data_IF_405588311139
#
_entry.id   IF_405588311139
#
_cell.length_a   1.000
_cell.length_b   1.000
_cell.length_c   1.000
_cell.angle_alpha   90.00
_cell.angle_beta   90.00
_cell.angle_gamma   90.00
#
_symmetry.space_group_name_H-M   'P 1'
#
loop_
_entity.id
_entity.type
_entity.pdbx_description
1 polymer ?
#
# COMPACT_ATOMS: atom_id res chain seq x y z
N UNK A 1 10.29 44.65 -6.33
CA UNK A 1 10.36 43.37 -7.15
C UNK A 1 10.88 42.72 -6.10
N UNK A 2 12.42 42.47 -5.35
CA UNK A 2 12.78 41.61 -5.16
C UNK A 2 12.14 41.01 -3.77
N UNK A 3 11.49 41.90 -3.24
CA UNK A 3 10.68 41.33 -1.91
C UNK A 3 9.53 40.52 -2.05
N UNK A 4 8.82 40.64 -3.56
CA UNK A 4 8.07 39.50 -3.89
C UNK A 4 8.50 37.86 -4.47
N UNK A 5 10.13 38.12 -4.39
CA UNK A 5 10.18 36.88 -4.94
C UNK A 5 11.03 36.09 -3.81
N UNK A 6 11.42 36.80 -2.52
CA UNK A 6 11.92 36.57 -1.23
C UNK A 6 10.67 35.59 -0.91
N UNK A 7 9.58 36.54 -0.55
CA UNK A 7 7.86 36.17 0.01
C UNK A 7 7.53 35.13 -1.25
N UNK A 8 7.80 34.54 -1.78
CA UNK A 8 7.25 33.17 -3.09
C UNK A 8 8.61 32.29 -2.79
N UNK A 9 9.89 32.70 -2.32
CA UNK A 9 10.97 31.30 -2.29
C UNK A 9 10.66 31.54 -0.55
N UNK A 10 10.34 32.14 0.45
CA UNK A 10 9.82 31.42 1.67
C UNK A 10 8.59 30.64 1.61
N UNK A 11 7.32 31.20 1.04
CA UNK A 11 6.41 30.41 0.55
C UNK A 11 6.69 28.78 0.27
N UNK A 12 7.66 28.54 -0.58
CA UNK A 12 7.98 27.46 -1.70
C UNK A 12 8.55 26.88 -0.65
N UNK A 13 9.90 27.62 0.57
CA UNK A 13 10.18 26.46 1.31
C UNK A 13 9.41 26.09 2.24
N UNK A 14 8.12 26.98 2.54
CA UNK A 14 6.89 26.52 3.88
C UNK A 14 6.58 25.06 3.42
N UNK A 15 6.00 25.21 2.42
CA UNK A 15 5.76 24.42 0.94
C UNK A 15 6.24 22.81 0.88
N UNK A 16 7.12 22.98 0.30
CA UNK A 16 8.54 21.84 0.69
C UNK A 16 8.46 20.91 1.85
N UNK A 17 8.97 21.91 3.19
CA UNK A 17 8.75 21.88 4.58
C UNK A 17 8.15 20.75 5.03
N UNK A 18 6.29 21.56 4.60
CA UNK A 18 5.46 20.34 5.07
C UNK A 18 5.21 19.35 4.04
N UNK A 19 5.69 19.38 2.98
CA UNK A 19 5.43 18.09 1.97
C UNK A 19 6.56 17.33 2.83
N UNK A 20 7.52 17.25 2.81
CA UNK A 20 8.81 16.46 3.16
C UNK A 20 8.37 16.15 4.68
N UNK A 21 7.69 16.59 5.51
CA UNK A 21 7.26 16.41 6.88
C UNK A 21 5.95 15.28 6.65
N UNK A 22 4.98 15.44 5.90
CA UNK A 22 3.89 14.86 5.46
C UNK A 22 4.36 13.15 4.88
N UNK A 23 5.26 13.25 4.34
CA UNK A 23 6.16 11.94 3.78
C UNK A 23 6.71 11.32 4.55
N UNK A 24 7.26 11.96 5.13
CA UNK A 24 8.47 11.98 6.52
C UNK A 24 7.53 10.52 7.24
N UNK A 25 6.28 11.43 7.66
CA UNK A 25 4.96 10.50 8.95
C UNK A 25 4.20 9.40 7.82
N UNK A 26 4.10 9.86 6.47
CA UNK A 26 3.71 8.71 5.33
C UNK A 26 4.47 7.59 5.74
N UNK A 27 6.03 7.67 5.69
CA UNK A 27 6.58 6.61 5.53
C UNK A 27 6.87 5.80 7.39
N UNK A 28 6.92 6.38 8.03
CA UNK A 28 6.70 6.17 9.64
C UNK A 28 5.13 5.06 9.75
N UNK A 29 3.82 5.49 9.12
CA UNK A 29 2.39 5.02 9.06
C UNK A 29 2.62 3.91 8.41
N UNK A 30 3.32 3.98 7.08
CA UNK A 30 3.63 2.55 6.09
C UNK A 30 4.51 1.88 7.02
N UNK A 31 5.88 1.78 7.21
CA UNK A 31 6.79 0.85 8.16
C UNK A 31 5.52 0.55 9.49
N UNK A 32 5.31 1.22 10.17
CA UNK A 32 4.64 0.69 11.40
C UNK A 32 3.65 -0.79 10.82
N UNK A 33 2.55 -0.07 9.71
CA UNK A 33 1.90 -1.09 9.24
C UNK A 33 2.37 -2.53 8.47
N UNK A 34 3.43 -2.06 7.86
CA UNK A 34 4.16 -3.46 7.27
C UNK A 34 4.78 -4.10 8.50
N UNK A 35 5.51 -3.67 9.27
CA UNK A 35 6.19 -4.09 10.42
C UNK A 35 5.32 -5.01 11.24
N UNK A 36 4.04 -5.00 10.97
CA UNK A 36 3.37 -5.71 11.70
C UNK A 36 3.14 -7.28 11.27
N UNK A 37 3.73 -7.39 10.48
CA UNK A 37 4.00 -8.59 9.26
C UNK A 37 5.33 -9.21 8.92
N UNK A 38 5.32 -10.36 9.48
CA UNK A 38 6.95 -11.42 9.34
C UNK A 38 7.03 -11.24 8.34
N UNK A 39 8.25 -11.57 7.54
CA UNK A 39 8.81 -12.04 6.23
C UNK A 39 8.14 -12.87 5.10
N UNK A 40 7.54 -13.68 6.43
CA UNK A 40 6.94 -15.40 5.83
C UNK A 40 5.39 -14.56 5.43
N UNK A 41 4.89 -13.99 6.04
CA UNK A 41 3.69 -13.34 6.04
C UNK A 41 3.06 -12.41 5.04
N UNK A 42 4.68 -11.58 4.46
CA UNK A 42 4.38 -10.95 3.30
C UNK A 42 4.85 -11.36 2.24
N UNK A 43 5.51 -12.82 2.27
CA UNK A 43 5.83 -13.90 0.94
C UNK A 43 4.15 -14.70 0.87
N UNK A 44 3.73 -15.06 1.85
CA UNK A 44 2.14 -15.41 1.65
C UNK A 44 1.22 -14.70 1.13
N UNK A 45 1.53 -13.30 1.33
CA UNK A 45 0.52 -12.55 1.29
C UNK A 45 0.58 -12.02 -0.58
N UNK A 46 1.64 -12.03 -0.95
CA UNK A 46 2.08 -11.67 -2.59
C UNK A 46 2.08 -13.38 -3.27
N UNK A 47 2.18 -14.34 -2.81
CA UNK A 47 2.13 -15.13 -3.50
C UNK A 47 0.47 -16.05 -2.96
N UNK A 48 -0.42 -15.44 -2.42
CA UNK A 48 -2.03 -15.57 -2.60
C UNK A 48 -2.40 -14.18 -3.16
N UNK A 49 -1.94 -13.55 -3.22
CA UNK A 49 -2.65 -12.41 -4.56
C UNK A 49 -2.01 -12.66 -6.00
N UNK A 50 -0.99 -13.48 -5.98
CA UNK A 50 -0.66 -13.80 -7.54
C UNK A 50 -1.27 -15.31 -7.63
N UNK A 51 -1.68 -16.35 -6.96
CA UNK A 51 -2.47 -17.36 -7.13
C UNK A 51 -3.93 -16.85 -7.14
N UNK A 52 -4.26 -15.99 -6.53
CA UNK A 52 -5.80 -15.75 -7.07
C UNK A 52 -5.65 -14.78 -8.19
N UNK A 53 -5.09 -13.99 -8.94
CA UNK A 53 -4.62 -13.58 -10.01
C UNK A 53 -4.90 -14.63 -11.37
N UNK A 54 -4.03 -15.79 -10.98
CA UNK A 54 -3.96 -16.77 -11.78
C UNK A 54 -5.28 -17.55 -12.01
N UNK A 55 -5.91 -17.74 -10.77
CA UNK A 55 -6.85 -18.62 -10.91
C UNK A 55 -8.25 -17.77 -11.39
N UNK A 56 -8.59 -16.61 -10.78
CA UNK A 56 -9.71 -15.40 -11.19
C UNK A 56 -9.39 -15.63 -12.56
N UNK A 57 -8.32 -15.03 -13.32
CA UNK A 57 -7.85 -14.23 -14.44
C UNK A 57 -7.19 -14.62 -15.47
N UNK A 58 -6.63 -15.70 -14.98
CA UNK A 58 -5.38 -16.33 -15.85
C UNK A 58 -3.97 -15.07 -15.97
N UNK A 59 -3.80 -14.21 -14.84
CA UNK A 59 -3.00 -13.83 -15.15
C UNK A 59 -2.08 -14.26 -14.69
N UNK A 60 -0.71 -13.46 -14.97
CA UNK A 60 0.53 -13.95 -14.25
C UNK A 60 0.81 -12.07 -13.26
N UNK A 61 1.01 -12.28 -12.12
CA UNK A 61 1.78 -11.12 -11.42
C UNK A 61 3.01 -10.61 -11.49
N UNK A 62 3.60 -9.15 -11.44
CA UNK A 62 4.69 -8.77 -11.64
C UNK A 62 4.43 -8.59 -9.93
N UNK A 63 5.79 -9.16 -8.49
CA UNK A 63 5.48 -8.54 -7.49
C UNK A 63 7.11 -8.32 -7.57
N UNK A 64 7.21 -6.76 -7.30
CA UNK A 64 8.58 -6.14 -6.67
C UNK A 64 9.42 -7.20 -5.85
N UNK A 65 10.68 -7.25 -6.18
CA UNK A 65 11.79 -7.64 -5.49
C UNK A 65 11.52 -7.22 -4.30
N UNK A 66 11.46 -6.12 -3.68
CA UNK A 66 11.08 -5.11 -2.11
C UNK A 66 10.45 -4.65 -1.84
N UNK A 67 9.00 -5.65 -1.68
CA UNK A 67 7.72 -4.88 -1.99
C UNK A 67 7.61 -4.39 -0.20
N UNK A 68 8.65 -4.13 0.80
CA UNK A 68 8.19 -4.01 1.88
C UNK A 68 9.84 -2.77 2.65
N UNK A 69 10.01 -1.89 1.86
CA UNK A 69 11.14 -1.08 2.16
C UNK A 69 11.40 0.20 1.17
N UNK A 70 10.26 0.46 0.04
CA UNK A 70 10.11 1.45 -0.58
C UNK A 70 9.28 2.49 -0.40
N UNK A 71 9.81 3.85 -0.63
CA UNK A 71 9.21 4.90 0.27
C UNK A 71 7.98 5.04 -0.88
N UNK A 72 7.91 4.79 -1.76
CA UNK A 72 6.74 4.81 -2.49
C UNK A 72 5.75 3.88 -2.26
N UNK A 73 6.12 2.72 -1.26
CA UNK A 73 4.91 1.95 -0.92
C UNK A 73 4.32 2.27 -0.08
N UNK A 74 4.36 3.62 0.91
CA UNK A 74 3.50 3.97 1.93
C UNK A 74 1.98 3.93 1.56
N UNK A 75 1.63 3.67 0.57
CA UNK A 75 0.06 3.72 0.05
C UNK A 75 -0.17 2.47 -0.49
N UNK A 76 0.78 1.27 -0.08
CA UNK A 76 1.19 0.04 -0.74
C UNK A 76 1.27 -0.53 -1.89
N UNK A 77 1.61 -1.97 -1.97
CA UNK A 77 2.44 -2.35 -2.83
C UNK A 77 1.86 -2.52 -4.09
N UNK A 78 1.97 -1.66 -5.59
CA UNK A 78 1.32 -1.82 -6.62
C UNK A 78 1.69 -3.19 -7.22
N UNK A 79 0.84 -4.00 -7.65
CA UNK A 79 1.06 -5.26 -8.64
C UNK A 79 0.88 -5.06 -10.04
N UNK A 80 1.36 -5.38 -10.91
CA UNK A 80 1.18 -4.94 -12.36
C UNK A 80 0.91 -6.41 -12.93
N UNK A 81 0.34 -6.55 -13.78
CA UNK A 81 0.09 -7.65 -14.90
C UNK A 81 1.24 -7.95 -15.80
N UNK A 82 1.84 -9.13 -15.91
CA UNK A 82 2.86 -9.64 -16.30
C UNK A 82 2.02 -9.81 -17.87
N UNK A 83 2.16 -9.41 -18.98
CA UNK A 83 1.65 -9.45 -20.44
C UNK A 83 1.83 -8.20 -20.98
N UNK A 84 1.50 -8.41 -22.24
CA UNK A 84 1.44 -7.21 -23.42
C UNK A 84 1.35 -5.65 -23.02
N UNK A 85 0.40 -5.90 -22.12
CA UNK A 85 -0.14 -4.13 -21.16
C UNK A 85 0.40 -4.92 -19.88
N UNK A 86 1.25 -3.72 -19.73
CA UNK A 86 1.79 -3.90 -18.04
C UNK A 86 1.22 -2.84 -16.84
N UNK A 87 -0.21 -3.15 -17.10
CA UNK A 87 -1.36 -2.75 -16.50
C UNK A 87 -1.51 -2.77 -15.00
N UNK A 88 -2.32 -2.06 -13.99
CA UNK A 88 -1.72 -2.17 -12.87
C UNK A 88 -3.18 -3.03 -12.71
N UNK A 89 -2.98 -4.11 -11.51
CA UNK A 89 -3.81 -5.02 -11.35
C UNK A 89 -4.81 -5.03 -9.98
N UNK A 90 -3.67 -4.41 -9.17
CA UNK A 90 -4.46 -3.51 -7.66
C UNK A 90 -3.05 -3.59 -6.78
N UNK A 91 -3.85 -2.80 -5.39
CA UNK A 91 -2.56 -2.49 -4.60
C UNK A 91 -2.49 -3.62 -3.61
N UNK A 92 -1.75 -4.12 -2.69
CA UNK A 92 -1.49 -5.10 -1.66
C UNK A 92 -1.03 -4.78 -0.87
N UNK A 93 -2.34 -4.41 0.64
CA UNK A 93 -2.17 -3.91 1.81
C UNK A 93 -1.62 -2.46 1.87
N UNK A 94 -2.61 -1.69 1.46
CA UNK A 94 -2.78 0.12 1.84
C UNK A 94 -2.67 0.28 2.90
N UNK A 95 -1.74 1.00 3.27
CA UNK A 95 -2.04 1.40 4.89
C UNK A 95 -3.34 2.33 4.75
N UNK A 96 -4.28 1.68 5.57
CA UNK A 96 -5.52 2.59 6.14
C UNK A 96 -5.36 3.89 6.79
N UNK A 97 -4.00 4.38 6.86
CA UNK A 97 -4.47 6.25 7.54
C UNK A 97 -3.38 6.63 6.74
N UNK A 98 -3.30 6.05 5.61
CA UNK A 98 -2.38 7.04 4.41
C UNK A 98 -3.71 6.79 3.16
N UNK A 99 -4.59 5.83 3.20
CA UNK A 99 -5.71 5.75 1.75
C UNK A 99 -6.52 6.90 1.58
N UNK A 100 -6.57 7.74 2.27
CA UNK A 100 -7.07 9.14 2.40
C UNK A 100 -6.73 10.31 1.38
N UNK A 101 -5.35 9.81 1.52
CA UNK A 101 -4.05 10.71 0.87
C UNK A 101 -3.88 10.70 -0.64
N UNK A 102 -4.51 9.00 -1.05
CA UNK A 102 -4.13 8.49 -2.33
C UNK A 102 -5.44 7.98 -3.47
N UNK A 103 -6.09 9.37 -4.35
CA UNK A 103 -7.08 9.02 -4.83
C UNK A 103 -6.88 7.75 -5.45
N UNK A 104 -5.71 7.33 -5.88
CA UNK A 104 -5.80 5.86 -7.12
C UNK A 104 -6.60 4.56 -6.36
N UNK A 105 -5.90 4.45 -4.73
CA UNK A 105 -6.64 3.63 -4.22
C UNK A 105 -8.52 3.55 -4.11
N UNK A 106 -8.71 4.86 -4.76
CA UNK A 106 -10.21 4.67 -4.68
C UNK A 106 -10.57 4.39 -5.99
N UNK A 107 -10.01 3.74 -6.86
CA UNK A 107 -10.04 3.39 -8.25
C UNK A 107 -9.66 2.01 -8.65
N UNK A 108 -8.48 1.63 -7.89
CA UNK A 108 -8.25 -0.10 -7.84
C UNK A 108 -8.62 -0.83 -6.89
N UNK A 109 -8.30 -2.56 -7.13
CA UNK A 109 -8.10 -3.17 -6.00
C UNK A 109 -7.41 -3.41 -4.93
N UNK A 110 -7.78 -3.36 -4.00
CA UNK A 110 -7.03 -3.55 -2.78
C UNK A 110 -7.37 -4.76 -2.37
N UNK A 111 -5.95 -5.72 -1.95
CA UNK A 111 -5.88 -7.25 -1.57
C UNK A 111 -5.31 -6.56 0.27
N UNK A 112 -6.10 -7.54 1.07
CA UNK A 112 -5.46 -7.68 2.38
C UNK A 112 -5.57 -8.86 2.98
N UNK A 113 -4.72 -9.06 4.22
CA UNK A 113 -4.77 -10.56 4.18
C UNK A 113 -5.91 -11.25 4.88
N UNK A 114 -6.68 -10.29 5.76
CA UNK A 114 -7.62 -11.39 6.12
C UNK A 114 -8.65 -10.16 6.30
N UNK A 115 -10.15 -10.36 7.03
CA UNK A 115 -11.39 -9.92 7.09
C UNK A 115 -11.00 -8.32 8.20
N UNK A 116 -10.36 -8.71 9.18
CA UNK A 116 -9.71 -8.09 10.44
C UNK A 116 -9.20 -6.88 9.56
N UNK A 117 -8.26 -6.98 8.67
CA UNK A 117 -7.58 -6.13 8.04
C UNK A 117 -8.57 -4.60 7.34
N UNK A 118 -9.50 -5.33 6.55
CA UNK A 118 -10.51 -5.38 6.05
C UNK A 118 -11.37 -4.09 6.71
N UNK A 119 -11.25 -4.61 7.36
CA UNK A 119 -12.55 -3.76 8.56
C UNK A 119 -12.21 -2.73 9.30
N UNK A 120 -10.56 -2.61 9.46
CA UNK A 120 -9.62 -0.85 9.75
C UNK A 120 -10.11 -0.55 8.49
N UNK A 121 -10.28 -0.88 7.33
CA UNK A 121 -10.63 0.74 6.32
C UNK A 121 -11.85 1.02 6.29
N UNK A 122 -12.41 0.59 6.73
CA UNK A 122 -14.19 0.97 6.86
C UNK A 122 -15.13 0.84 5.56
N UNK A 123 -16.04 1.95 4.99
CA UNK A 123 -16.58 2.29 3.96
C UNK A 123 -15.46 2.97 3.29
N UNK A 124 -14.15 3.12 2.89
CA UNK A 124 -13.40 4.02 2.44
C UNK A 124 -13.14 2.74 1.21
N UNK A 125 -13.12 2.12 1.48
CA UNK A 125 -12.80 1.04 0.13
C UNK A 125 -14.05 0.11 0.10
N UNK A 126 -14.82 -0.43 0.87
CA UNK A 126 -16.01 -0.69 0.10
C UNK A 126 -16.27 -1.41 -1.00
N UNK A 127 -16.56 -2.39 -1.10
CA UNK A 127 -17.04 -3.21 -2.22
C UNK A 127 -15.48 -3.67 -3.32
N UNK A 128 -14.36 -2.53 -2.84
CA UNK A 128 -12.68 -2.81 -3.79
C UNK A 128 -11.72 -3.49 -3.15
N UNK A 129 -12.13 -3.97 -1.99
CA UNK A 129 -11.43 -4.79 -0.81
C UNK A 129 -11.37 -6.15 -0.99
N UNK A 130 -10.55 -6.74 -1.68
CA UNK A 130 -10.56 -8.61 -1.95
C UNK A 130 -9.62 -8.57 -0.40
N UNK A 131 -10.25 -9.53 0.43
CA UNK A 131 -9.19 -9.94 1.50
C UNK A 131 -9.04 -12.01 1.04
N UNK A 132 -7.85 -12.01 1.38
CA UNK A 132 -7.69 -13.68 1.14
C UNK A 132 -7.46 -14.49 2.01
N UNK A 133 -8.17 -14.31 3.06
CA UNK A 133 -8.42 -15.66 4.22
C UNK A 133 -6.92 -16.11 4.92
N UNK A 134 -6.22 -15.34 4.82
CA UNK A 134 -4.96 -15.99 5.67
C UNK A 134 -5.15 -15.56 6.94
N UNK A 135 -3.89 -16.61 7.08
CA UNK A 135 -3.99 -16.82 9.04
C UNK A 135 -3.40 -15.61 9.52
N UNK A 136 -3.97 -15.45 11.10
CA UNK A 136 -3.41 -14.32 11.69
C UNK A 136 -2.45 -15.43 12.69
N UNK A 137 -1.05 -14.73 12.07
CA UNK A 137 -0.09 -15.72 12.94
C UNK A 137 0.17 -15.42 14.46
N UNK A 138 -0.41 -14.69 15.03
CA UNK A 138 -0.39 -14.43 16.50
C UNK A 138 -0.94 -15.66 17.19
N UNK A 139 -1.30 -16.59 16.82
CA UNK A 139 -1.42 -17.83 17.21
C UNK A 139 -0.33 -19.26 17.37
N UNK A 140 0.57 -19.04 16.68
CA UNK A 140 1.57 -19.71 16.60
C UNK A 140 3.20 -19.84 17.46
N UNK A 141 2.59 -19.21 18.29
CA UNK A 141 3.63 -19.38 19.85
C UNK A 141 2.98 -19.44 21.19
N UNK A 142 2.01 -20.82 21.34
CA UNK A 142 2.51 -21.64 22.47
C UNK A 142 2.61 -23.29 22.03
N UNK A 143 3.71 -23.48 22.03
CA UNK A 143 3.85 -24.80 22.84
C UNK A 143 5.27 -24.41 23.51
#
# INVERSE_FOLDING_TARGET
MRERWAEKEALRASEQAEQEEKERQALEAARAWWGRLSRQQIEELFAAVAELAWREEQLRVEIPEQPNMAAHFAYGVPVYSRGRYHALYGIVRPCPTLVSLSPQLSYHRAFVRNAQEAQEFGETLAGRITHLGLPDHEQLTMY
#
